data_IF_591055741103
#
_entry.id   IF_591055741103
#
_cell.length_a   1.000
_cell.length_b   1.000
_cell.length_c   1.000
_cell.angle_alpha   90.00
_cell.angle_beta   90.00
_cell.angle_gamma   90.00
#
_symmetry.space_group_name_H-M   'P 1'
#
loop_
_entity.id
_entity.type
_entity.pdbx_description
1 polymer ?
#
# COMPACT_ATOMS: atom_id res chain seq x y z
N UNK A 1 42.72 -11.79 -72.52
CA UNK A 1 41.37 -11.71 -71.75
C UNK A 1 41.87 -11.85 -69.95
N UNK A 2 41.60 -10.37 -70.07
CA UNK A 2 41.84 -10.04 -68.45
C UNK A 2 40.11 -9.87 -67.66
N UNK A 3 39.73 -10.64 -66.70
CA UNK A 3 38.81 -10.55 -66.17
C UNK A 3 38.80 -9.93 -64.94
N UNK A 4 38.78 -8.37 -64.89
CA UNK A 4 38.46 -7.22 -63.68
C UNK A 4 37.12 -8.09 -63.36
N UNK A 5 37.47 -8.47 -62.23
CA UNK A 5 36.50 -8.64 -60.55
C UNK A 5 36.64 -7.02 -60.11
N UNK A 6 35.27 -6.73 -60.64
CA UNK A 6 34.90 -5.80 -59.88
C UNK A 6 34.46 -6.08 -58.45
N UNK A 7 35.53 -5.52 -57.04
CA UNK A 7 35.06 -5.87 -55.52
C UNK A 7 33.63 -5.04 -55.68
N UNK A 8 32.62 -5.09 -55.40
CA UNK A 8 31.03 -4.44 -54.97
C UNK A 8 31.07 -4.46 -53.38
N UNK A 9 31.94 -3.95 -52.70
CA UNK A 9 31.96 -3.31 -51.27
C UNK A 9 31.08 -2.54 -51.38
N UNK A 10 29.50 -3.07 -50.51
CA UNK A 10 28.55 -2.47 -49.98
C UNK A 10 28.77 -1.35 -49.16
N UNK A 11 28.49 0.37 -49.32
CA UNK A 11 28.78 0.95 -48.63
C UNK A 11 28.38 0.77 -47.14
N UNK A 12 29.29 0.60 -46.22
CA UNK A 12 28.97 0.85 -45.01
C UNK A 12 27.94 1.78 -44.37
N UNK A 13 26.68 2.17 -44.48
CA UNK A 13 26.23 3.28 -43.49
C UNK A 13 26.56 4.25 -42.32
N UNK A 14 27.10 4.98 -42.48
CA UNK A 14 27.65 5.48 -41.72
C UNK A 14 26.38 6.30 -40.76
N UNK A 15 27.10 6.14 -39.37
CA UNK A 15 25.85 6.86 -38.34
C UNK A 15 25.07 7.79 -39.22
N UNK A 16 25.76 9.23 -39.67
CA UNK A 16 25.60 10.14 -40.18
C UNK A 16 24.54 10.06 -41.27
N UNK A 17 24.57 9.01 -42.12
CA UNK A 17 23.72 8.66 -43.23
C UNK A 17 22.37 7.79 -43.01
N UNK A 18 22.61 7.10 -41.61
CA UNK A 18 21.12 6.72 -41.00
C UNK A 18 19.21 7.35 -41.03
N UNK A 19 18.64 7.79 -41.19
CA UNK A 19 17.26 8.57 -40.89
C UNK A 19 17.23 8.84 -39.43
N UNK A 20 16.59 9.99 -39.54
CA UNK A 20 16.30 10.54 -37.88
C UNK A 20 16.13 9.51 -37.33
N UNK A 21 14.88 8.83 -37.56
CA UNK A 21 13.89 8.07 -36.88
C UNK A 21 14.74 7.04 -36.19
N UNK A 22 15.63 6.44 -37.30
CA UNK A 22 16.80 5.38 -36.72
C UNK A 22 17.52 5.98 -35.28
N UNK A 23 18.09 6.92 -35.82
CA UNK A 23 18.95 7.76 -34.74
C UNK A 23 17.89 7.97 -33.62
N UNK A 24 16.96 8.19 -33.81
CA UNK A 24 16.33 8.75 -32.33
C UNK A 24 15.77 6.46 -31.32
N UNK A 25 15.71 6.07 -33.04
CA UNK A 25 15.42 4.77 -31.97
C UNK A 25 16.55 4.00 -31.28
N UNK A 26 17.58 4.45 -31.68
CA UNK A 26 19.25 4.45 -31.22
C UNK A 26 19.05 4.81 -29.90
N UNK A 27 19.27 6.01 -29.60
CA UNK A 27 19.41 6.85 -28.60
C UNK A 27 18.03 6.27 -27.33
N UNK A 28 17.04 6.33 -28.15
CA UNK A 28 15.99 5.52 -26.97
C UNK A 28 16.23 3.96 -26.49
N UNK A 29 17.11 3.22 -27.36
CA UNK A 29 17.37 1.92 -26.89
C UNK A 29 18.55 1.88 -26.40
N UNK A 30 19.64 2.80 -26.14
CA UNK A 30 20.90 3.12 -25.49
C UNK A 30 19.80 3.73 -24.17
N UNK A 31 19.18 4.52 -24.39
CA UNK A 31 18.88 5.36 -22.80
C UNK A 31 18.28 4.05 -21.94
N UNK A 32 16.96 3.31 -22.80
CA UNK A 32 16.20 2.27 -21.88
C UNK A 32 17.74 1.20 -21.29
N UNK A 33 18.61 0.74 -22.06
CA UNK A 33 19.63 -0.51 -21.71
C UNK A 33 20.37 0.56 -20.37
N UNK A 34 21.01 2.01 -20.62
CA UNK A 34 21.56 2.71 -19.22
C UNK A 34 20.85 2.42 -18.33
N UNK A 35 19.21 2.95 -18.47
CA UNK A 35 18.37 3.01 -17.40
C UNK A 35 18.19 1.74 -16.73
N UNK A 36 18.16 0.46 -17.06
CA UNK A 36 18.50 -0.88 -16.98
C UNK A 36 19.62 -1.57 -16.36
N UNK A 37 20.51 -1.35 -16.57
CA UNK A 37 21.85 -1.46 -16.35
C UNK A 37 22.05 -0.44 -15.12
N UNK A 38 21.46 0.51 -14.65
CA UNK A 38 21.75 1.67 -13.48
C UNK A 38 20.73 1.47 -12.27
N UNK A 39 19.56 0.09 -13.22
CA UNK A 39 18.64 -0.33 -11.99
C UNK A 39 19.17 -0.97 -11.34
N UNK A 40 19.74 -2.17 -11.90
CA UNK A 40 19.98 -3.25 -11.70
C UNK A 40 21.58 -3.24 -10.69
N UNK A 41 22.62 -2.62 -11.15
CA UNK A 41 23.30 -1.90 -10.23
C UNK A 41 22.67 -1.18 -8.71
N UNK A 42 21.80 -0.73 -8.82
CA UNK A 42 21.55 -0.21 -7.42
C UNK A 42 20.69 -1.30 -6.84
N UNK A 43 20.13 -2.34 -7.30
CA UNK A 43 19.91 -3.43 -7.07
C UNK A 43 20.58 -4.37 -6.26
N UNK A 44 21.52 -4.61 -6.77
CA UNK A 44 23.01 -5.52 -6.71
C UNK A 44 23.60 -4.46 -5.13
N UNK A 45 23.73 -3.08 -5.00
CA UNK A 45 24.05 -2.38 -3.97
C UNK A 45 23.57 -2.41 -3.03
N UNK A 46 22.13 -2.76 -3.15
CA UNK A 46 21.45 -2.28 -1.82
C UNK A 46 20.29 -3.59 -1.37
N UNK A 47 20.63 -4.43 -2.23
CA UNK A 47 20.01 -6.06 -1.95
C UNK A 47 20.54 -6.44 -0.40
N UNK A 48 22.32 -6.39 -0.57
CA UNK A 48 23.05 -7.22 0.73
C UNK A 48 22.47 -5.79 1.82
N UNK A 49 22.22 -5.11 1.49
CA UNK A 49 22.05 -4.05 2.63
C UNK A 49 20.69 -4.15 3.48
N UNK A 50 19.57 -4.68 2.91
CA UNK A 50 18.23 -5.52 3.51
C UNK A 50 18.26 -5.86 4.51
N UNK A 51 17.73 -5.73 5.57
CA UNK A 51 17.39 -5.90 7.33
C UNK A 51 16.80 -7.76 6.60
N UNK A 52 17.09 -8.18 8.07
CA UNK A 52 16.55 -9.68 8.12
C UNK A 52 15.16 -9.51 8.10
N UNK A 53 13.97 -10.40 7.55
CA UNK A 53 12.71 -9.88 7.39
C UNK A 53 12.10 -11.27 8.16
N UNK A 54 12.64 -12.51 8.77
CA UNK A 54 12.55 -13.87 9.22
C UNK A 54 11.87 -13.43 10.35
N UNK A 55 11.75 -12.26 11.43
CA UNK A 55 11.26 -12.44 12.40
C UNK A 55 9.86 -11.35 12.34
N UNK A 56 9.29 -11.47 10.81
CA UNK A 56 8.33 -10.45 10.73
C UNK A 56 6.94 -11.63 10.95
N UNK A 57 7.17 -12.99 10.90
CA UNK A 57 6.17 -14.39 11.12
C UNK A 57 6.16 -14.66 12.37
N UNK A 58 7.24 -14.29 13.07
CA UNK A 58 6.54 -14.21 14.77
C UNK A 58 6.29 -13.18 15.52
N UNK A 59 6.23 -11.75 14.86
CA UNK A 59 6.00 -10.69 15.61
C UNK A 59 4.84 -10.43 15.98
N UNK A 60 4.82 -10.56 17.31
CA UNK A 60 3.82 -9.97 18.36
C UNK A 60 4.10 -8.20 18.57
N UNK A 61 3.41 -7.88 18.30
CA UNK A 61 3.32 -5.97 18.97
C UNK A 61 3.30 -6.11 20.16
N UNK A 62 3.88 -5.01 21.12
CA UNK A 62 3.93 -5.05 21.99
C UNK A 62 2.90 -4.57 22.77
N UNK A 63 2.05 -5.60 23.68
CA UNK A 63 0.76 -4.83 24.43
C UNK A 63 1.05 -3.72 25.58
N UNK A 64 0.06 -2.51 25.62
CA UNK A 64 -0.10 -1.76 26.86
C UNK A 64 -0.48 -2.44 27.81
N UNK A 65 -0.33 -2.31 29.09
CA UNK A 65 -0.61 -3.18 30.56
C UNK A 65 -1.86 -2.08 30.70
N UNK A 66 -2.83 -3.28 31.04
CA UNK A 66 -4.38 -2.74 30.73
C UNK A 66 -4.62 -3.36 32.08
N UNK A 67 -5.05 -2.63 32.81
CA UNK A 67 -5.77 -2.94 34.38
C UNK A 67 -6.70 -2.80 34.02
N UNK A 68 -7.76 -4.14 35.02
CA UNK A 68 -9.22 -4.36 35.00
C UNK A 68 -9.67 -4.42 36.36
N UNK A 69 -10.62 -4.09 37.08
CA UNK A 69 -11.40 -4.31 38.50
C UNK A 69 -11.89 -6.06 38.27
N UNK A 70 -11.75 -6.25 39.47
CA UNK A 70 -12.08 -7.66 39.79
C UNK A 70 -12.82 -8.34 38.94
N UNK A 71 -14.40 -7.27 38.71
CA UNK A 71 -15.82 -7.60 37.63
C UNK A 71 -15.07 -7.49 36.25
N UNK A 72 -13.76 -6.81 35.96
CA UNK A 72 -13.44 -7.30 34.62
C UNK A 72 -13.79 -6.18 33.96
N UNK A 73 -13.83 -5.12 34.45
CA UNK A 73 -14.18 -3.22 33.96
C UNK A 73 -12.81 -2.66 33.79
N UNK A 74 -12.54 -2.02 32.59
CA UNK A 74 -11.31 -1.47 32.56
C UNK A 74 -10.87 -0.46 32.85
N UNK A 75 -10.35 -0.31 34.27
CA UNK A 75 -10.23 0.59 34.86
C UNK A 75 -8.75 1.48 34.21
N UNK A 76 -7.84 1.51 33.27
CA UNK A 76 -7.06 2.53 32.53
C UNK A 76 -5.87 1.15 31.59
N UNK A 77 -5.46 1.59 30.79
CA UNK A 77 -4.58 1.55 29.76
C UNK A 77 -2.87 2.28 30.03
N UNK A 78 -1.97 1.96 30.30
CA UNK A 78 -1.02 2.43 30.46
C UNK A 78 0.32 1.88 29.33
N UNK A 79 0.48 2.94 28.22
CA UNK A 79 1.38 3.10 27.34
C UNK A 79 1.25 3.99 26.78
N UNK A 80 2.11 4.81 26.02
CA UNK A 80 2.07 5.49 24.63
C UNK A 80 1.46 5.16 23.26
N UNK A 81 0.84 3.83 23.27
CA UNK A 81 0.56 3.36 21.85
C UNK A 81 -0.80 2.51 22.54
N UNK A 82 -2.30 2.81 21.75
CA UNK A 82 -3.30 1.94 22.07
C UNK A 82 -3.15 0.90 20.87
N UNK A 83 -2.83 -0.81 21.34
CA UNK A 83 -3.16 -1.73 20.41
C UNK A 83 -4.14 -2.79 21.34
N UNK A 84 -4.36 -3.45 20.04
CA UNK A 84 -5.78 -4.91 20.47
C UNK A 84 -4.96 -5.58 18.97
N UNK A 85 -4.15 -6.59 19.45
CA UNK A 85 -3.52 -7.47 18.43
C UNK A 85 -4.87 -8.78 18.22
N UNK A 86 -5.35 -8.54 16.78
CA UNK A 86 -6.19 -10.06 16.30
C UNK A 86 -5.39 -10.88 15.67
N UNK A 87 -5.90 -12.39 15.57
CA UNK A 87 -5.25 -12.92 14.62
C UNK A 87 -6.09 -12.71 13.47
N UNK A 88 -5.24 -13.16 12.29
CA UNK A 88 -6.38 -12.97 10.65
C UNK A 88 -7.50 -13.84 10.62
N UNK A 89 -7.75 -14.76 11.30
CA UNK A 89 -8.88 -15.33 11.41
C UNK A 89 -10.14 -14.86 12.41
N UNK A 90 -9.26 -13.76 13.17
CA UNK A 90 -10.32 -13.12 14.27
C UNK A 90 -10.68 -11.70 13.56
N UNK A 91 -9.97 -11.12 11.81
CA UNK A 91 -10.05 -9.74 11.48
C UNK A 91 -11.37 -10.03 10.78
N UNK A 92 -12.95 -9.42 10.60
CA UNK A 92 -14.00 -9.86 9.99
C UNK A 92 -13.35 -9.87 8.37
N UNK A 93 -13.81 -10.44 7.42
CA UNK A 93 -14.12 -10.56 6.31
C UNK A 93 -14.54 -8.85 6.04
N UNK A 94 -15.54 -8.70 6.06
CA UNK A 94 -15.59 -7.24 5.55
C UNK A 94 -14.68 -5.82 6.27
N UNK A 95 -14.14 -5.83 6.65
CA UNK A 95 -12.75 -5.46 7.25
C UNK A 95 -11.69 -5.16 6.30
N UNK A 96 -11.11 -6.44 6.03
CA UNK A 96 -9.60 -6.58 5.13
C UNK A 96 -10.67 -6.23 3.76
N UNK A 97 -11.83 -6.50 3.21
CA UNK A 97 -12.28 -6.11 2.06
C UNK A 97 -12.59 -5.08 1.82
N UNK A 98 -13.26 -3.97 3.16
CA UNK A 98 -13.36 -2.55 2.50
C UNK A 98 -11.80 -2.00 2.83
N UNK A 99 -10.45 -2.40 3.50
CA UNK A 99 -9.42 -1.91 3.60
C UNK A 99 -9.20 -2.45 1.89
N UNK A 100 -8.61 -3.21 1.41
CA UNK A 100 -8.43 -3.86 -0.08
C UNK A 100 -8.86 -3.17 -0.82
N UNK A 101 -10.27 -3.00 -1.32
CA UNK A 101 -10.68 -2.16 -1.64
C UNK A 101 -10.05 -0.61 -2.09
N UNK A 102 -9.57 0.16 -0.98
CA UNK A 102 -9.12 1.48 -0.90
C UNK A 102 -7.89 1.49 -0.97
N UNK A 103 -7.12 0.62 -0.61
CA UNK A 103 -5.69 0.65 -0.51
C UNK A 103 -5.17 -0.42 -1.45
N UNK A 104 -5.45 -1.60 -2.05
CA UNK A 104 -4.91 -2.46 -2.73
C UNK A 104 -5.53 -3.55 -3.30
N UNK A 105 -6.38 -3.33 -3.82
CA UNK A 105 -7.89 -4.03 -4.07
C UNK A 105 -7.02 -5.24 -4.97
N UNK A 106 -6.30 -5.58 -5.74
CA UNK A 106 -5.59 -6.90 -6.06
C UNK A 106 -4.31 -7.25 -5.34
N UNK A 107 -4.19 -6.88 -4.13
CA UNK A 107 -3.39 -7.47 -3.27
C UNK A 107 -3.13 -9.26 -3.44
N UNK A 108 -4.27 -10.05 -3.79
CA UNK A 108 -3.60 -10.97 -3.58
C UNK A 108 -3.60 -11.86 -5.21
N UNK A 109 -2.63 -10.95 -5.89
CA UNK A 109 -2.93 -10.78 -7.58
C UNK A 109 -1.21 -10.73 -7.86
N UNK A 110 -0.25 -9.80 -7.06
CA UNK A 110 0.93 -9.09 -7.27
C UNK A 110 1.85 -9.97 -6.06
N UNK A 111 3.10 -10.08 -6.41
CA UNK A 111 3.93 -10.50 -5.79
C UNK A 111 4.25 -9.16 -4.86
N UNK A 112 3.64 -8.19 -3.73
CA UNK A 112 4.79 -7.25 -3.34
C UNK A 112 4.41 -5.63 -4.17
N UNK A 113 4.83 -6.07 -5.29
CA UNK A 113 4.74 -4.98 -6.17
C UNK A 113 3.88 -4.94 -7.05
N UNK A 114 2.21 -3.76 -6.91
CA UNK A 114 1.51 -3.83 -8.22
C UNK A 114 2.29 -3.37 -9.54
N UNK A 115 2.79 -3.90 -10.18
CA UNK A 115 2.98 -3.29 -11.58
C UNK A 115 1.99 -2.61 -12.83
N UNK A 116 0.60 -3.24 -12.51
CA UNK A 116 -0.40 -2.69 -13.03
C UNK A 116 -1.06 -1.21 -12.54
N UNK A 117 -0.88 -0.90 -11.04
CA UNK A 117 -0.99 0.20 -10.94
C UNK A 117 0.38 0.53 -10.58
N UNK A 118 0.95 0.56 -10.62
CA UNK A 118 2.51 2.05 -11.47
C UNK A 118 1.57 2.22 -12.55
N UNK A 119 1.53 1.68 -13.42
CA UNK A 119 1.54 1.87 -14.98
C UNK A 119 0.43 2.92 -14.67
N UNK A 120 -1.14 2.40 -14.56
CA UNK A 120 -1.80 3.62 -14.22
C UNK A 120 -1.46 4.84 -13.30
N UNK A 121 -0.86 4.59 -12.38
CA UNK A 121 -0.95 6.07 -11.88
C UNK A 121 0.07 7.06 -12.40
N UNK A 122 1.10 6.31 -13.45
CA UNK A 122 1.86 6.89 -14.24
C UNK A 122 1.22 7.39 -15.48
N UNK A 123 -0.11 6.82 -16.20
CA UNK A 123 -0.70 7.31 -17.17
C UNK A 123 -1.45 8.40 -16.43
N UNK A 124 -2.03 8.23 -15.54
CA UNK A 124 -2.68 8.68 -14.24
C UNK A 124 -2.44 10.44 -14.23
N UNK A 125 -1.40 10.64 -13.58
CA UNK A 125 -0.12 11.49 -13.39
C UNK A 125 -0.17 12.77 -14.90
N UNK A 126 0.51 11.25 -16.00
CA UNK A 126 0.72 12.35 -17.01
C UNK A 126 -1.00 12.92 -17.64
N UNK A 127 -1.74 12.88 -17.13
CA UNK A 127 -2.95 13.08 -17.48
C UNK A 127 -3.51 14.22 -16.56
N UNK A 128 -2.54 14.95 -15.83
CA UNK A 128 -3.37 15.58 -14.62
C UNK A 128 -4.29 14.93 -13.90
N UNK A 129 -5.19 13.63 -13.96
CA UNK A 129 -5.87 12.94 -13.36
C UNK A 129 -5.07 12.60 -11.91
N UNK A 130 -6.46 13.10 -10.75
CA UNK A 130 -5.83 12.80 -9.30
C UNK A 130 -4.67 11.72 -9.37
N UNK A 131 -3.90 12.43 -8.35
CA UNK A 131 -2.87 11.31 -8.07
C UNK A 131 -3.68 9.87 -6.87
N UNK A 132 -3.38 8.96 -7.61
CA UNK A 132 -3.61 8.04 -7.46
C UNK A 132 -2.11 7.06 -6.35
N UNK A 133 -2.26 6.68 -5.56
CA UNK A 133 -1.00 5.66 -4.53
C UNK A 133 -1.11 4.80 -5.44
N UNK A 134 -0.11 4.37 -5.80
CA UNK A 134 0.80 3.21 -6.18
C UNK A 134 1.56 2.20 -5.10
N UNK A 135 1.37 2.81 -4.09
CA UNK A 135 1.87 1.63 -2.97
C UNK A 135 1.13 0.38 -2.60
N UNK A 136 1.69 -0.60 -2.79
CA UNK A 136 0.56 -1.81 -1.87
C UNK A 136 1.01 -2.09 -0.88
N UNK A 137 -0.15 -2.89 0.27
CA UNK A 137 -0.15 -3.35 1.46
C UNK A 137 1.04 -3.66 1.73
N UNK A 138 2.21 -4.57 1.26
CA UNK A 138 3.27 -4.98 1.14
C UNK A 138 4.21 -4.27 1.78
N UNK A 139 4.04 -3.10 0.83
CA UNK A 139 5.19 -2.18 0.19
C UNK A 139 5.28 -1.33 1.90
N UNK A 140 3.82 -0.99 2.42
CA UNK A 140 3.21 -0.09 3.65
C UNK A 140 3.95 -0.58 4.49
N UNK A 141 3.92 -1.99 4.93
CA UNK A 141 4.45 -3.11 6.06
C UNK A 141 6.01 -3.12 6.15
N UNK A 142 6.75 -3.23 4.55
CA UNK A 142 8.03 -2.64 4.56
C UNK A 142 8.56 -1.86 5.09
N UNK A 143 7.82 -0.17 4.74
CA UNK A 143 8.10 1.32 5.56
C UNK A 143 8.42 0.79 6.99
N UNK A 144 7.16 0.47 7.29
CA UNK A 144 6.28 0.93 8.43
C UNK A 144 7.70 -0.21 9.51
N UNK A 145 8.05 -1.72 9.17
CA UNK A 145 8.61 -2.27 9.87
C UNK A 145 10.49 -1.75 9.80
N UNK A 146 10.73 -1.77 8.95
CA UNK A 146 12.23 -1.43 8.76
C UNK A 146 12.72 0.26 7.94
N UNK A 147 11.88 0.73 7.42
CA UNK A 147 12.35 1.81 6.96
C UNK A 147 11.78 3.24 7.76
N UNK A 148 12.72 4.47 7.38
CA UNK A 148 12.71 5.85 7.74
C UNK A 148 11.64 6.43 7.25
N UNK A 149 11.02 7.47 7.65
CA UNK A 149 10.02 8.70 7.28
C UNK A 149 10.35 9.52 5.92
N UNK A 150 12.04 9.36 5.72
CA UNK A 150 12.34 10.03 4.30
C UNK A 150 12.22 9.77 3.46
N UNK A 151 11.97 10.74 2.53
CA UNK A 151 11.25 10.91 1.26
C UNK A 151 12.25 10.58 0.29
N UNK A 152 13.53 9.68 -0.14
CA UNK A 152 14.21 9.43 -1.07
C UNK A 152 13.71 7.94 -2.00
N UNK A 153 14.53 8.41 -3.27
CA UNK A 153 14.72 7.13 -4.25
C UNK A 153 14.86 6.35 -4.07
N UNK A 154 16.00 6.17 -3.10
CA UNK A 154 16.78 4.69 -2.79
C UNK A 154 15.84 4.08 -1.55
N UNK A 155 15.48 4.71 -0.48
CA UNK A 155 14.31 4.52 0.30
C UNK A 155 12.75 3.81 -0.66
N UNK A 156 12.43 4.63 -1.91
CA UNK A 156 11.46 3.69 -2.83
C UNK A 156 11.60 2.59 -3.21
N UNK A 157 13.29 2.52 -3.17
CA UNK A 157 13.90 1.04 -4.22
C UNK A 157 14.00 -0.16 -2.92
N UNK A 158 15.04 0.40 -2.10
CA UNK A 158 14.61 -0.65 -0.59
C UNK A 158 13.27 -0.83 -0.33
N UNK A 159 12.10 -0.31 -0.29
CA UNK A 159 10.99 -0.39 0.04
C UNK A 159 10.49 -1.39 -1.30
N UNK A 160 10.52 -1.10 -2.76
CA UNK A 160 10.30 -2.45 -3.51
C UNK A 160 10.88 -3.82 -3.20
N UNK A 161 11.97 -4.08 -3.10
CA UNK A 161 13.05 -5.20 -2.71
C UNK A 161 12.56 -5.72 -1.71
N UNK A 162 12.26 -5.04 -0.40
CA UNK A 162 11.77 -5.54 0.79
C UNK A 162 10.12 -6.09 0.82
N UNK A 163 9.18 -5.34 -0.55
CA UNK A 163 8.15 -6.28 -0.41
C UNK A 163 8.09 -7.61 -1.05
N UNK A 164 9.42 -7.84 -2.02
CA UNK A 164 9.51 -8.64 -2.76
C UNK A 164 10.00 -9.83 -1.79
N UNK A 165 11.04 -9.47 -0.87
CA UNK A 165 11.23 -10.35 0.33
C UNK A 165 9.96 -11.06 1.28
N UNK A 166 9.67 -9.83 2.07
CA UNK A 166 8.38 -10.66 2.50
C UNK A 166 7.93 -11.28 2.03
N UNK A 167 6.76 -10.90 1.13
CA UNK A 167 6.29 -11.72 -0.08
C UNK A 167 7.07 -13.53 -0.06
N UNK A 168 8.04 -13.42 -0.54
CA UNK A 168 8.63 -14.84 -0.35
C UNK A 168 8.88 -15.36 1.33
N UNK A 169 8.46 -14.49 1.96
CA UNK A 169 9.09 -15.30 3.50
C UNK A 169 7.21 -15.39 4.11
N UNK A 170 6.47 -14.56 3.97
CA UNK A 170 5.36 -14.66 4.51
C UNK A 170 4.10 -14.93 3.44
N UNK A 171 2.70 -15.45 3.61
CA UNK A 171 1.80 -15.70 3.17
C UNK A 171 0.83 -14.25 3.05
N UNK A 172 0.20 -14.20 2.17
CA UNK A 172 -0.81 -12.71 1.69
C UNK A 172 -1.54 -12.65 3.53
N UNK A 173 -2.51 -13.67 4.26
CA UNK A 173 -3.03 -13.14 5.17
C UNK A 173 -2.26 -13.10 6.07
N UNK A 174 -1.25 -13.28 6.59
CA UNK A 174 0.11 -12.99 7.29
C UNK A 174 0.72 -11.67 7.31
N UNK A 175 0.78 -10.95 6.03
CA UNK A 175 0.97 -9.73 5.68
C UNK A 175 -0.21 -8.89 6.06
N UNK A 176 -1.14 -9.26 5.39
CA UNK A 176 -2.29 -8.29 5.83
C UNK A 176 -2.66 -8.69 7.20
N UNK A 177 -2.59 -9.74 8.17
CA UNK A 177 -2.46 -9.55 9.65
C UNK A 177 -1.33 -8.23 10.07
N UNK A 178 -0.34 -8.27 9.77
CA UNK A 178 0.63 -7.90 10.00
C UNK A 178 0.20 -6.55 9.64
N UNK A 179 0.07 -5.83 8.83
CA UNK A 179 -0.90 -4.44 8.62
C UNK A 179 -1.94 -3.91 9.31
N UNK A 180 -2.88 -4.92 9.38
CA UNK A 180 -4.01 -4.22 9.81
C UNK A 180 -3.68 -4.18 11.49
N UNK A 181 -2.55 -4.78 12.53
CA UNK A 181 -2.60 -5.13 13.35
C UNK A 181 -1.37 -3.73 13.61
N UNK A 182 -0.85 -3.30 12.73
CA UNK A 182 0.31 -1.91 12.99
C UNK A 182 -0.28 -0.94 12.60
N UNK A 183 -0.79 -0.74 11.47
CA UNK A 183 -1.06 0.73 10.96
C UNK A 183 -1.65 1.58 11.96
N UNK A 184 -0.72 2.87 11.83
CA UNK A 184 -1.62 4.22 12.82
C UNK A 184 -2.67 4.83 12.12
N UNK A 185 -3.82 5.02 12.49
CA UNK A 185 -5.04 5.08 12.29
C UNK A 185 -5.63 6.32 12.98
N UNK A 186 -4.60 7.41 13.69
CA UNK A 186 -4.97 8.68 14.63
C UNK A 186 -5.42 7.96 15.76
N UNK A 187 -5.54 9.60 16.62
CA UNK A 187 -6.11 9.09 18.02
C UNK A 187 -5.24 8.24 18.78
N UNK A 188 -3.96 8.16 18.72
CA UNK A 188 -2.61 7.62 19.40
C UNK A 188 -3.02 5.82 19.10
N UNK A 189 -4.36 5.31 18.10
CA UNK A 189 -4.82 4.01 17.82
C UNK A 189 -3.56 3.53 16.60
N UNK A 190 -2.91 2.17 17.71
CA UNK A 190 -2.36 1.24 16.19
C UNK A 190 -3.40 0.33 15.84
N UNK A 191 -3.52 -0.50 14.79
CA UNK A 191 -4.23 -1.40 14.38
C UNK A 191 -5.58 -0.93 14.34
N UNK A 192 -6.55 -1.73 13.41
CA UNK A 192 -8.01 -1.65 13.06
C UNK A 192 -8.87 -2.27 14.41
N UNK A 193 -8.32 -3.29 15.16
CA UNK A 193 -9.56 -3.50 16.50
C UNK A 193 -9.49 -2.47 17.46
N UNK A 194 -7.67 -1.84 17.86
CA UNK A 194 -7.64 -0.30 18.45
C UNK A 194 -8.38 0.64 18.25
N UNK A 195 -8.89 0.91 16.90
CA UNK A 195 -9.38 2.26 16.17
C UNK A 195 -10.65 2.00 16.18
N UNK A 196 -11.38 1.11 16.16
CA UNK A 196 -13.28 0.30 16.37
C UNK A 196 -13.13 0.92 17.66
N UNK A 197 -12.21 0.46 18.34
CA UNK A 197 -12.64 0.59 20.27
C UNK A 197 -12.44 2.45 19.95
N UNK A 198 -11.29 2.74 19.96
CA UNK A 198 -10.96 4.36 19.84
C UNK A 198 -12.42 5.17 19.19
N UNK A 199 -12.73 4.92 18.20
CA UNK A 199 -13.67 5.96 17.22
C UNK A 199 -15.05 5.53 17.70
N UNK A 200 -15.57 3.70 17.71
CA UNK A 200 -16.81 3.84 17.71
C UNK A 200 -17.09 2.91 19.35
N UNK A 201 -16.52 2.65 20.15
CA UNK A 201 -16.69 1.82 21.02
C UNK A 201 -17.02 0.68 21.16
N UNK A 202 -16.63 -0.30 19.84
CA UNK A 202 -17.48 -1.33 19.45
C UNK A 202 -16.18 -2.49 18.98
N UNK A 203 -15.95 -3.65 19.30
CA UNK A 203 -15.53 -4.53 18.66
C UNK A 203 -15.59 -4.84 17.30
N UNK A 204 -14.28 -5.18 16.45
CA UNK A 204 -14.28 -5.08 15.20
C UNK A 204 -15.46 -5.90 14.13
N UNK A 205 -15.52 -6.90 14.99
CA UNK A 205 -16.67 -7.63 14.33
C UNK A 205 -18.12 -7.09 14.39
N UNK A 206 -18.24 -5.99 15.14
CA UNK A 206 -19.85 -5.38 15.66
C UNK A 206 -20.09 -3.85 14.46
N UNK A 207 -18.57 -3.76 13.85
CA UNK A 207 -18.90 -2.36 12.83
C UNK A 207 -20.10 -2.54 11.42
N UNK A 208 -20.59 -1.58 11.33
CA UNK A 208 -21.49 -1.60 10.26
C UNK A 208 -20.50 -0.84 9.28
N UNK A 209 -21.04 -1.38 7.46
CA UNK A 209 -20.46 -1.05 6.81
C UNK A 209 -19.63 0.46 6.08
N UNK A 210 -20.51 1.69 6.96
CA UNK A 210 -20.32 2.48 6.79
C UNK A 210 -19.29 3.13 8.24
N UNK A 211 -18.86 2.65 9.18
CA UNK A 211 -17.97 2.28 9.96
C UNK A 211 -16.98 1.67 9.52
N UNK A 212 -16.75 0.17 9.16
CA UNK A 212 -15.66 -0.19 8.11
C UNK A 212 -14.76 0.57 6.87
N UNK A 213 -15.90 1.46 6.50
CA UNK A 213 -15.51 2.37 5.24
C UNK A 213 -14.54 3.54 5.76
N UNK A 214 -14.88 3.78 7.39
CA UNK A 214 -14.54 4.82 7.85
C UNK A 214 -12.96 4.73 8.13
N UNK A 215 -13.26 3.65 8.98
CA UNK A 215 -11.83 2.99 9.39
C UNK A 215 -10.57 2.87 7.72
N UNK A 216 -11.22 2.15 6.73
CA UNK A 216 -10.29 2.09 6.00
C UNK A 216 -9.89 2.47 5.05
N UNK A 217 -10.78 4.19 5.32
CA UNK A 217 -9.97 5.06 4.78
C UNK A 217 -8.88 6.00 5.61
N UNK A 218 -8.74 5.79 7.03
CA UNK A 218 -7.26 6.38 7.80
C UNK A 218 -6.34 6.41 7.15
N UNK A 219 -5.67 5.51 6.58
CA UNK A 219 -4.63 4.97 6.42
C UNK A 219 -3.79 5.81 5.65
N UNK A 220 -4.09 6.28 4.76
CA UNK A 220 -3.63 7.31 3.84
C UNK A 220 -3.68 8.45 4.20
N UNK A 221 -4.27 9.19 5.68
CA UNK A 221 -3.99 10.43 6.07
C UNK A 221 -4.47 10.55 7.60
N UNK A 222 -4.36 9.87 8.37
CA UNK A 222 -4.77 9.46 9.39
C UNK A 222 -4.56 10.98 10.75
N UNK A 223 -4.37 12.04 10.15
CA UNK A 223 -4.04 13.13 11.39
C UNK A 223 -5.52 13.79 10.43
N UNK A 224 -5.25 14.32 8.93
CA UNK A 224 -6.16 15.03 8.23
C UNK A 224 -7.82 14.42 8.03
N UNK A 225 -8.02 12.87 8.08
CA UNK A 225 -8.91 12.60 7.80
C UNK A 225 -9.94 11.95 9.52
N UNK A 226 -9.35 12.42 10.38
CA UNK A 226 -9.48 12.17 11.64
C UNK A 226 -11.37 12.18 11.97
N UNK A 227 -11.98 11.28 12.18
CA UNK A 227 -13.40 11.86 12.40
C UNK A 227 -13.73 12.69 13.61
N UNK A 228 -12.74 12.45 14.57
CA UNK A 228 -12.71 13.77 15.90
C UNK A 228 -12.61 15.04 15.71
N UNK A 229 -11.07 14.71 15.04
CA UNK A 229 -10.86 16.32 14.48
C UNK A 229 -11.56 17.21 13.39
N UNK A 230 -11.64 16.76 12.18
CA UNK A 230 -12.26 16.87 10.46
C UNK A 230 -13.31 16.30 10.33
N UNK A 231 -14.38 15.94 11.13
CA UNK A 231 -15.29 15.28 10.89
C UNK A 231 -16.07 15.17 8.95
N UNK A 232 -15.82 16.47 8.56
CA UNK A 232 -16.37 16.79 7.08
C UNK A 232 -15.26 15.94 6.00
N UNK A 233 -13.62 15.64 6.74
CA UNK A 233 -13.05 15.21 5.56
C UNK A 233 -13.25 13.79 5.83
N UNK A 234 -13.25 13.36 6.95
CA UNK A 234 -13.84 12.14 7.39
C UNK A 234 -14.30 11.81 6.72
N UNK A 235 -15.94 12.26 6.80
CA UNK A 235 -16.88 12.09 5.83
C UNK A 235 -16.73 11.52 4.20
N UNK A 236 -15.92 12.73 4.25
CA UNK A 236 -15.82 12.45 2.29
C UNK A 236 -15.11 11.76 1.72
N UNK A 237 -13.49 11.65 2.77
CA UNK A 237 -13.33 9.90 2.40
C UNK A 237 -13.88 8.66 2.59
N UNK A 238 -14.84 8.25 4.13
CA UNK A 238 -15.44 7.32 3.83
C UNK A 238 -16.37 7.21 2.39
N UNK A 239 -16.91 8.22 1.93
CA UNK A 239 -17.78 8.26 0.90
C UNK A 239 -17.23 7.43 -0.11
N UNK A 240 -16.08 7.93 -0.56
CA UNK A 240 -15.12 7.69 -1.43
C UNK A 240 -14.59 6.19 -1.19
N UNK A 241 -14.04 5.62 0.15
CA UNK A 241 -14.23 4.10 0.32
C UNK A 241 -15.31 3.27 0.29
N UNK A 242 -16.58 4.14 0.60
CA UNK A 242 -18.25 3.26 -0.03
C UNK A 242 -18.14 2.97 -1.31
N UNK A 243 -17.90 3.98 -1.99
CA UNK A 243 -18.12 4.10 -3.83
C UNK A 243 -17.18 3.19 -4.08
N UNK A 244 -16.07 2.66 -3.63
CA UNK A 244 -14.81 1.96 -4.21
C UNK A 244 -15.39 0.37 -3.35
N UNK A 245 -15.86 -0.16 -2.31
CA UNK A 245 -16.60 -1.29 -1.67
C UNK A 245 -17.80 -1.20 -2.75
N UNK A 246 -18.54 -1.05 -3.08
CA UNK A 246 -19.18 -0.82 -4.07
C UNK A 246 -19.38 -1.68 -5.35
N UNK A 247 -18.51 -0.62 -6.13
CA UNK A 247 -17.43 -0.79 -7.34
C UNK A 247 -17.14 -2.01 -7.42
N UNK A 248 -16.46 -2.68 -6.32
CA UNK A 248 -15.66 -3.90 -6.26
C UNK A 248 -16.79 -5.11 -5.67
N UNK A 249 -17.89 -5.12 -5.45
CA UNK A 249 -18.50 -5.79 -5.07
C UNK A 249 -18.35 -6.39 -3.66
N UNK A 250 -17.87 -5.53 -2.56
CA UNK A 250 -18.14 -5.92 -1.42
C UNK A 250 -18.96 -5.64 -0.97
N UNK A 251 -20.20 -4.59 -1.29
CA UNK A 251 -21.40 -4.60 -0.51
C UNK A 251 -22.00 -4.00 -1.81
N UNK A 252 -23.08 -4.39 -1.91
CA UNK A 252 -24.42 -4.27 -2.64
C UNK A 252 -24.95 -2.76 -2.86
N UNK A 253 -25.55 -2.79 -3.37
CA UNK A 253 -26.51 -1.22 -3.87
C UNK A 253 -27.64 -0.83 -2.33
N UNK A 254 -28.28 -1.79 -1.84
CA UNK A 254 -28.53 -2.01 -0.87
C UNK A 254 -28.29 -1.20 0.58
N UNK A 255 -27.01 -1.89 0.47
CA UNK A 255 -25.94 -1.25 1.81
C UNK A 255 -25.08 -0.43 1.57
N UNK A 256 -24.85 0.08 0.22
CA UNK A 256 -24.50 1.34 -0.02
C UNK A 256 -24.86 2.34 0.27
N UNK A 257 -26.66 2.05 -0.08
CA UNK A 257 -27.05 3.11 -0.16
C UNK A 257 -27.61 3.71 1.72
N UNK A 258 -27.61 2.69 2.06
CA UNK A 258 -27.80 2.60 3.86
C UNK A 258 -26.79 2.98 4.36
N UNK A 259 -25.46 2.40 3.61
CA UNK A 259 -23.97 3.08 4.80
C UNK A 259 -23.43 4.78 4.25
N UNK A 260 -24.15 4.94 3.05
CA UNK A 260 -24.35 6.62 2.76
C UNK A 260 -25.18 7.58 3.52
N UNK A 261 -26.38 6.62 3.92
CA UNK A 261 -27.69 7.87 4.70
C UNK A 261 -27.21 7.38 6.08
N UNK A 262 -26.04 6.67 7.00
CA UNK A 262 -25.95 6.53 8.33
C UNK A 262 -25.04 7.61 9.15
N UNK A 263 -25.61 7.71 9.92
CA UNK A 263 -25.02 9.00 10.95
C UNK A 263 -23.89 8.50 11.72
N UNK A 264 -22.92 8.42 11.59
CA UNK A 264 -21.43 7.75 12.21
C UNK A 264 -22.18 8.47 14.13
N UNK A 265 -21.87 7.78 15.04
CA UNK A 265 -21.21 8.39 16.18
C UNK A 265 -20.21 7.76 16.76
N UNK A 266 -19.36 9.02 16.85
CA UNK A 266 -17.77 8.82 16.93
C UNK A 266 -17.83 9.14 18.60
N UNK A 267 -17.30 8.65 19.42
CA UNK A 267 -16.32 8.99 20.59
C UNK A 267 -15.36 9.63 20.57
N UNK A 268 -15.64 11.08 21.18
CA UNK A 268 -15.00 12.30 21.27
C UNK A 268 -13.74 11.83 22.37
#
# INVERSE_FOLDING_TARGET
MSENTEDVSSPVLTWADRPLWMKCLWILAGGAAFGLLSLLLSIAVLYPQLPDTSGLAHYQPKQPLRVYTADGVEIGGFGNEKRQYLPFDQIPKLMRDSLLAVEDARFYEHPGIDMIGVLRAIVANLTHRRTQGASTITQQVARTFFLTREKTISRKLKEALLSLKIEHELSKDQILALYMNQIYLGARAYGFAEAAQTYFGKPLSALSPAECAMLAGLPQNPANANPIRSPERARNRQLVVLMRMHGQGVIDDAQYESAKAEKLSVRA
#
